data_IF_962175014247
#
_entry.id   IF_962175014247
#
_cell.length_a   1.000
_cell.length_b   1.000
_cell.length_c   1.000
_cell.angle_alpha   90.00
_cell.angle_beta   90.00
_cell.angle_gamma   90.00
#
_symmetry.space_group_name_H-M   'P 1'
#
loop_
_entity.id
_entity.type
_entity.pdbx_description
1 polymer ?
#
# COMPACT_ATOMS: atom_id res chain seq x y z
N UNK A 1 4.13 -11.43 -26.75
CA UNK A 1 4.34 -11.80 -25.37
C UNK A 1 3.38 -10.91 -24.00
N UNK A 2 2.85 -11.50 -23.26
CA UNK A 2 2.19 -10.95 -22.27
C UNK A 2 3.14 -10.02 -21.05
N UNK A 3 2.75 -8.84 -21.03
CA UNK A 3 3.33 -7.19 -20.55
C UNK A 3 3.67 -8.60 -19.06
N UNK A 4 4.88 -8.66 -18.45
CA UNK A 4 4.75 -9.00 -17.10
C UNK A 4 4.10 -7.68 -16.15
N UNK A 5 3.42 -8.79 -15.35
CA UNK A 5 3.16 -7.28 -14.17
C UNK A 5 4.27 -7.11 -13.33
N UNK A 6 4.32 -5.08 -13.33
CA UNK A 6 5.32 -4.74 -12.34
C UNK A 6 4.81 -4.91 -11.04
N UNK A 7 5.92 -5.03 -10.58
CA UNK A 7 5.86 -5.47 -8.58
C UNK A 7 5.45 -3.95 -8.05
N UNK A 8 4.97 -4.05 -7.12
CA UNK A 8 4.77 -2.83 -6.09
C UNK A 8 6.09 -1.87 -6.28
N UNK A 9 5.91 -0.78 -6.40
CA UNK A 9 7.23 0.20 -6.01
C UNK A 9 8.24 -0.27 -6.91
N UNK A 10 7.26 -0.63 -8.26
CA UNK A 10 8.57 -0.99 -9.61
C UNK A 10 7.80 0.28 -10.84
N UNK A 11 8.90 0.23 -11.51
CA UNK A 11 8.34 1.26 -13.23
C UNK A 11 8.51 0.55 -14.43
N UNK A 12 7.37 1.08 -15.24
CA UNK A 12 7.77 0.17 -16.58
C UNK A 12 9.07 1.09 -17.35
N UNK A 13 9.09 0.82 -18.43
CA UNK A 13 10.61 1.53 -19.18
C UNK A 13 10.39 2.99 -20.05
N UNK A 14 11.35 3.54 -19.49
CA UNK A 14 11.18 4.78 -19.42
C UNK A 14 11.50 5.16 -20.63
N UNK A 15 10.75 5.12 -21.78
CA UNK A 15 10.50 6.06 -23.21
C UNK A 15 10.34 7.30 -23.42
N UNK A 16 11.58 8.00 -24.04
CA UNK A 16 11.44 9.47 -23.99
C UNK A 16 10.88 9.89 -25.85
N UNK A 17 10.13 10.79 -25.71
CA UNK A 17 9.31 11.16 -26.91
C UNK A 17 9.63 12.47 -27.10
N UNK A 18 9.54 13.30 -28.47
CA UNK A 18 9.87 14.64 -28.29
C UNK A 18 8.61 14.53 -28.66
N UNK A 19 8.13 15.80 -28.02
CA UNK A 19 6.78 16.57 -28.12
C UNK A 19 6.49 18.00 -29.26
N UNK A 20 5.17 18.00 -29.58
CA UNK A 20 5.31 18.82 -31.19
C UNK A 20 5.87 20.36 -30.78
N UNK A 21 6.30 21.02 -29.69
CA UNK A 21 6.70 22.30 -29.38
C UNK A 21 8.32 22.04 -29.42
N UNK A 22 8.92 21.03 -29.71
CA UNK A 22 10.47 20.30 -29.83
C UNK A 22 10.84 20.10 -28.58
N UNK A 23 10.18 20.46 -27.88
CA UNK A 23 10.55 19.50 -26.29
C UNK A 23 10.66 18.26 -26.18
N UNK A 24 10.75 17.47 -24.58
CA UNK A 24 11.07 15.99 -24.59
C UNK A 24 9.77 15.64 -23.51
N UNK A 25 9.86 14.43 -23.69
CA UNK A 25 8.35 14.11 -22.37
C UNK A 25 9.00 12.67 -22.20
N UNK A 26 8.86 12.20 -21.27
CA UNK A 26 8.76 10.64 -20.92
C UNK A 26 7.14 10.32 -19.53
N UNK A 27 6.68 9.65 -20.28
CA UNK A 27 5.45 8.82 -19.51
C UNK A 27 5.25 7.23 -18.99
N UNK A 28 6.03 7.39 -17.63
CA UNK A 28 6.07 5.93 -17.21
C UNK A 28 5.29 5.84 -16.08
N UNK A 29 4.93 4.64 -16.39
CA UNK A 29 3.86 3.52 -15.61
C UNK A 29 4.59 3.00 -14.56
N UNK A 30 3.74 3.31 -13.21
CA UNK A 30 4.61 2.71 -12.00
C UNK A 30 3.25 1.95 -11.20
N UNK A 31 3.51 0.99 -10.30
CA UNK A 31 2.67 0.83 -8.78
C UNK A 31 3.27 1.09 -7.81
N UNK A 32 2.06 1.93 -7.03
CA UNK A 32 2.42 2.57 -5.41
C UNK A 32 3.06 1.36 -4.83
N UNK A 33 2.84 1.69 -3.56
CA UNK A 33 3.09 0.63 -2.63
C UNK A 33 2.34 -0.58 -2.17
N UNK A 34 0.45 0.36 -2.53
CA UNK A 34 -0.80 -0.50 -2.29
C UNK A 34 -0.85 -1.03 -3.70
N UNK A 35 0.01 -1.33 -4.45
CA UNK A 35 -0.17 -2.27 -5.73
C UNK A 35 -0.94 -1.42 -6.63
N UNK A 36 -1.32 0.11 -6.58
CA UNK A 36 -2.21 0.93 -7.55
C UNK A 36 -1.31 1.20 -8.67
N UNK A 37 -1.50 1.12 -9.49
CA UNK A 37 -1.30 1.80 -11.10
C UNK A 37 -1.81 3.10 -10.93
N UNK A 38 -0.07 4.04 -11.29
CA UNK A 38 -0.03 5.36 -11.49
C UNK A 38 0.59 5.84 -12.08
N UNK A 39 0.95 7.18 -12.64
CA UNK A 39 1.78 7.46 -13.95
C UNK A 39 2.60 8.87 -13.73
N UNK A 40 3.65 8.58 -14.07
CA UNK A 40 4.78 9.49 -13.97
C UNK A 40 4.80 10.86 -15.15
N UNK A 41 4.43 11.73 -15.74
CA UNK A 41 4.61 12.55 -16.54
C UNK A 41 5.76 13.34 -16.38
N UNK A 42 7.00 13.54 -17.25
CA UNK A 42 7.75 14.13 -17.14
C UNK A 42 8.08 15.05 -18.41
N UNK A 43 8.23 16.10 -18.21
CA UNK A 43 8.80 17.35 -20.07
C UNK A 43 9.61 18.26 -19.34
N UNK A 44 10.35 17.90 -20.60
CA UNK A 44 11.85 19.01 -20.20
C UNK A 44 12.24 19.26 -21.96
N UNK A 45 13.41 20.36 -21.86
CA UNK A 45 13.74 20.80 -23.48
C UNK A 45 14.58 19.62 -24.16
N UNK A 46 15.22 18.51 -22.80
CA UNK A 46 16.32 17.91 -23.53
C UNK A 46 16.12 16.34 -22.98
N UNK A 47 15.89 15.51 -23.81
CA UNK A 47 16.08 13.81 -23.76
C UNK A 47 16.89 13.80 -22.23
N UNK A 48 18.04 14.11 -22.22
CA UNK A 48 19.20 14.03 -20.70
C UNK A 48 18.26 14.66 -19.55
N UNK A 49 17.42 15.62 -19.95
CA UNK A 49 16.97 16.10 -19.10
C UNK A 49 15.51 15.43 -18.35
N UNK A 50 14.39 14.87 -19.32
CA UNK A 50 13.65 14.45 -18.78
C UNK A 50 14.18 13.24 -17.90
N UNK A 51 15.19 12.37 -18.45
CA UNK A 51 15.83 11.22 -17.72
C UNK A 51 16.46 11.39 -16.20
N UNK A 52 17.32 12.54 -16.19
CA UNK A 52 17.86 12.87 -14.80
C UNK A 52 16.55 13.28 -14.11
N UNK A 53 15.33 14.15 -14.53
CA UNK A 53 14.28 14.59 -14.04
C UNK A 53 13.68 13.43 -13.39
N UNK A 54 13.13 12.52 -14.04
CA UNK A 54 12.86 11.29 -13.90
C UNK A 54 12.96 10.18 -13.35
N UNK A 55 14.87 10.30 -12.78
CA UNK A 55 15.12 9.69 -11.79
C UNK A 55 15.36 10.16 -10.61
N UNK A 56 15.39 11.53 -10.66
CA UNK A 56 15.33 12.67 -9.30
C UNK A 56 13.93 12.35 -8.59
N UNK A 57 12.87 12.25 -9.45
CA UNK A 57 11.45 12.05 -8.75
C UNK A 57 11.15 10.72 -8.63
N UNK A 58 11.95 9.63 -9.46
CA UNK A 58 11.78 8.34 -9.14
C UNK A 58 12.31 8.07 -7.32
N UNK A 59 13.62 8.34 -7.50
CA UNK A 59 14.11 8.23 -6.07
C UNK A 59 13.62 8.23 -5.17
N UNK A 60 13.07 10.01 -4.97
CA UNK A 60 11.88 10.46 -3.73
C UNK A 60 11.25 9.86 -3.62
N UNK A 61 10.70 9.45 -4.70
CA UNK A 61 9.02 8.66 -4.61
C UNK A 61 9.24 6.84 -4.26
N UNK A 62 10.53 6.73 -4.76
CA UNK A 62 10.75 5.31 -4.08
C UNK A 62 11.33 5.34 -2.29
N UNK A 63 12.01 6.40 -2.17
CA UNK A 63 12.39 6.29 -0.82
C UNK A 63 11.08 6.28 -0.09
N UNK A 64 10.11 7.14 -0.39
CA UNK A 64 9.08 7.35 0.80
C UNK A 64 8.30 6.05 0.15
N UNK A 65 8.15 5.49 -0.64
CA UNK A 65 7.08 3.93 -0.66
C UNK A 65 8.00 2.52 0.26
N UNK A 66 9.48 2.84 -0.02
CA UNK A 66 10.06 2.05 0.66
C UNK A 66 9.82 2.43 2.50
N UNK A 67 9.74 3.77 3.36
CA UNK A 67 9.50 4.44 4.20
C UNK A 67 7.74 3.94 4.82
N UNK A 68 7.01 4.15 3.30
CA UNK A 68 5.45 3.93 4.08
C UNK A 68 5.29 2.63 4.30
N UNK A 69 5.81 1.64 3.69
CA UNK A 69 5.75 0.00 3.70
C UNK A 69 6.78 -0.67 3.74
N UNK A 70 6.99 -0.97 5.02
CA UNK A 70 7.71 -2.44 5.34
C UNK A 70 6.87 -3.25 4.68
N UNK A 71 6.41 -3.64 3.45
CA UNK A 71 5.71 -4.94 3.13
C UNK A 71 6.85 -5.96 3.35
N UNK A 72 7.40 -6.56 4.40
CA UNK A 72 7.15 -7.95 4.93
C UNK A 72 6.44 -8.42 4.50
N UNK A 73 6.55 -9.64 3.74
CA UNK A 73 5.15 -10.51 3.87
C UNK A 73 4.10 -10.82 5.32
N UNK A 74 3.38 -9.76 5.52
CA UNK A 74 3.39 -10.16 6.61
C UNK A 74 1.60 -10.91 6.76
N UNK A 75 1.78 -12.25 6.71
CA UNK A 75 1.03 -13.39 7.04
C UNK A 75 -0.10 -13.22 7.78
N UNK A 76 -1.10 -13.09 7.81
CA UNK A 76 -2.64 -13.15 8.42
C UNK A 76 -2.13 -13.67 9.75
N UNK A 77 -1.22 -14.86 9.90
CA UNK A 77 -0.76 -15.32 11.41
C UNK A 77 0.30 -14.55 11.96
N UNK A 78 0.78 -13.62 11.52
CA UNK A 78 1.80 -12.13 11.84
C UNK A 78 0.77 -11.38 12.13
N UNK A 79 -0.56 -10.90 11.74
CA UNK A 79 -1.50 -10.04 12.03
C UNK A 79 -2.26 -10.53 13.62
N UNK A 80 -2.65 -11.95 13.88
CA UNK A 80 -2.76 -12.05 14.92
C UNK A 80 -2.06 -12.31 16.07
N UNK A 81 -0.80 -12.63 15.86
CA UNK A 81 0.17 -12.59 16.81
C UNK A 81 0.51 -11.26 17.23
N UNK A 82 0.28 -10.11 16.14
CA UNK A 82 0.32 -8.48 16.81
C UNK A 82 -0.94 -8.11 17.80
N UNK A 83 -2.08 -8.56 17.22
CA UNK A 83 -3.18 -8.15 18.03
C UNK A 83 -3.59 -8.97 19.17
N UNK A 84 -3.06 -9.99 19.29
CA UNK A 84 -2.99 -10.92 20.66
C UNK A 84 -2.30 -10.24 21.79
N UNK A 85 -0.81 -9.93 21.50
CA UNK A 85 0.39 -9.19 21.90
C UNK A 85 0.04 -7.66 22.55
N UNK A 86 -0.92 -7.46 21.56
CA UNK A 86 -1.81 -6.03 22.20
C UNK A 86 -2.83 -6.12 23.04
N UNK A 87 -3.72 -7.40 22.70
CA UNK A 87 -4.90 -7.10 23.67
C UNK A 87 -4.09 -7.95 25.25
N UNK A 88 -3.31 -8.42 25.47
CA UNK A 88 -2.26 -9.07 26.01
C UNK A 88 -1.84 -7.85 27.15
N UNK A 89 -0.96 -6.94 26.69
CA UNK A 89 -0.77 -5.96 26.64
C UNK A 89 -1.72 -4.86 27.55
N UNK A 90 -3.05 -4.67 27.04
CA UNK A 90 -3.62 -3.92 27.71
C UNK A 90 -4.42 -4.28 28.59
N UNK A 91 -4.96 -5.97 28.47
CA UNK A 91 -4.98 -6.67 29.99
C UNK A 91 -4.35 -6.31 30.89
N UNK A 92 -3.20 -6.39 30.56
CA UNK A 92 -1.66 -6.19 31.74
C UNK A 92 -1.91 -4.73 32.13
N UNK A 93 -2.01 -3.88 31.38
CA UNK A 93 -2.20 -2.33 31.41
C UNK A 93 -3.66 -2.38 32.76
N UNK A 94 -4.84 -2.47 32.03
CA UNK A 94 -5.72 -2.26 33.02
C UNK A 94 -5.68 -3.27 34.37
N UNK A 95 -4.97 -4.42 34.50
CA UNK A 95 -4.61 -5.06 36.09
C UNK A 95 -3.50 -4.24 36.28
N UNK A 96 -2.63 -3.63 36.38
CA UNK A 96 -1.45 -2.34 36.87
C UNK A 96 -2.65 -1.30 37.17
N UNK A 97 -3.73 -1.24 36.78
CA UNK A 97 -4.40 0.08 37.07
C UNK A 97 -5.72 -0.29 37.90
N UNK A 98 -5.97 -1.54 38.73
CA UNK A 98 -6.88 -2.10 38.84
C UNK A 98 -8.20 -1.38 38.68
N UNK A 99 -8.54 -1.87 37.59
CA UNK A 99 -9.38 -1.71 36.54
C UNK A 99 -10.20 -2.73 36.16
N UNK A 100 -11.16 -3.40 36.68
CA UNK A 100 -11.58 -4.39 36.28
C UNK A 100 -12.16 -4.30 34.21
N UNK A 101 -11.57 -4.85 33.47
CA UNK A 101 -12.51 -4.96 31.99
C UNK A 101 -14.25 -5.13 32.00
N UNK A 102 -14.59 -4.06 31.66
CA UNK A 102 -16.23 -4.35 31.61
C UNK A 102 -16.42 -4.97 30.17
N UNK A 103 -16.58 -5.79 30.20
CA UNK A 103 -16.96 -6.97 29.36
C UNK A 103 -18.57 -6.30 28.73
N UNK A 104 -18.65 -5.39 28.29
CA UNK A 104 -19.84 -5.31 27.64
C UNK A 104 -20.70 -6.65 27.22
N UNK A 105 -21.47 -7.62 27.59
CA UNK A 105 -22.56 -8.85 26.91
C UNK A 105 -22.80 -8.43 25.30
N UNK A 106 -21.90 -8.71 24.89
CA UNK A 106 -22.48 -8.73 22.92
C UNK A 106 -23.85 -9.72 22.83
N UNK A 107 -24.98 -8.97 22.43
CA UNK A 107 -26.11 -9.71 22.17
C UNK A 107 -26.17 -10.62 20.88
N UNK A 108 -26.13 -11.72 21.54
CA UNK A 108 -26.14 -12.63 20.66
C UNK A 108 -27.32 -12.40 19.24
N UNK A 109 -27.33 -11.65 18.71
CA UNK A 109 -28.38 -12.13 17.53
C UNK A 109 -28.89 -13.13 16.80
N UNK A 110 -29.48 -14.22 17.50
CA UNK A 110 -29.85 -15.42 16.89
C UNK A 110 -30.43 -15.42 15.79
N UNK A 111 -29.69 -15.96 14.30
CA UNK A 111 -30.23 -15.67 13.70
C UNK A 111 -31.77 -16.67 13.41
N UNK A 112 -33.05 -16.56 13.42
CA UNK A 112 -33.88 -16.82 13.75
C UNK A 112 -33.86 -18.00 12.52
N UNK A 113 -34.32 -19.40 12.55
CA UNK A 113 -34.38 -20.18 11.37
C UNK A 113 -35.17 -20.09 10.82
N UNK A 114 -35.30 -20.26 9.47
CA UNK A 114 -36.35 -20.31 8.58
C UNK A 114 -37.41 -21.61 8.91
N UNK A 115 -38.04 -21.48 9.47
CA UNK A 115 -38.84 -22.75 9.47
C UNK A 115 -39.85 -22.80 8.77
N UNK A 116 -39.54 -23.72 7.80
CA UNK A 116 -40.65 -24.74 7.79
C UNK A 116 -42.17 -24.39 8.02
N UNK A 117 -43.30 -24.34 7.70
CA UNK A 117 -43.96 -25.08 6.63
C UNK A 117 -45.14 -24.52 6.80
N UNK A 118 -46.44 -24.58 6.40
CA UNK A 118 -46.85 -26.07 5.02
C UNK A 118 -46.99 -26.20 4.20
#
# INVERSE_FOLDING_TARGET
MPRQPLRPGTHGAVNVKQDSDGGYYARVLYRDARGNRREMLVREKTKGAVRRVFNEKWHELSERMHTTGSLEDVTIEQLFLGWAEYEDQKIQSMRDRDMQPHIEPHTHHQYKALGMTP
#
